data_IF_600590969685
#
_entry.id   IF_600590969685
#
_cell.length_a   1.000
_cell.length_b   1.000
_cell.length_c   1.000
_cell.angle_alpha   90.00
_cell.angle_beta   90.00
_cell.angle_gamma   90.00
#
_symmetry.space_group_name_H-M   'P 1'
#
loop_
_entity.id
_entity.type
_entity.pdbx_description
1 polymer ?
#
# COMPACT_ATOMS: atom_id res chain seq x y z
N UNK A 1 -5.30 7.41 14.32
CA UNK A 1 -4.36 6.67 13.24
C UNK A 1 -4.65 6.31 11.59
N UNK A 2 -4.00 6.71 10.92
CA UNK A 2 -3.89 6.83 9.65
C UNK A 2 -3.72 5.15 8.95
N UNK A 3 -4.80 5.04 8.35
CA UNK A 3 -4.83 3.53 7.44
C UNK A 3 -4.81 3.94 6.04
N UNK A 4 -3.40 4.14 5.13
CA UNK A 4 -3.34 4.28 4.06
C UNK A 4 -3.28 3.03 2.99
N UNK A 5 -4.33 2.76 2.26
CA UNK A 5 -3.50 1.79 1.25
C UNK A 5 -2.94 2.67 -0.02
N UNK A 6 -2.17 1.48 -0.64
CA UNK A 6 -1.63 2.27 -2.09
C UNK A 6 -2.46 1.33 -3.47
N UNK A 7 -3.46 1.55 -4.19
CA UNK A 7 -4.01 1.12 -4.84
C UNK A 7 -3.74 1.42 -6.23
N UNK A 8 -3.39 0.27 -6.91
CA UNK A 8 -4.08 0.42 -8.59
C UNK A 8 -4.31 -1.13 -8.87
N UNK A 9 -4.66 -1.11 -10.19
CA UNK A 9 -5.53 -2.66 -10.73
C UNK A 9 -4.03 -3.04 -11.84
N UNK A 10 -3.35 -2.13 -12.07
CA UNK A 10 -1.95 -2.26 -12.65
C UNK A 10 -0.73 -2.66 -12.17
N UNK A 11 -0.28 -3.65 -12.19
CA UNK A 11 0.57 -4.22 -12.27
C UNK A 11 2.13 -3.36 -12.58
N UNK A 12 3.19 -3.13 -11.80
CA UNK A 12 4.59 -2.73 -11.95
C UNK A 12 4.19 -0.90 -11.83
N UNK A 13 3.44 -0.45 -11.34
CA UNK A 13 3.10 1.29 -11.11
C UNK A 13 3.53 1.39 -9.59
N UNK A 14 4.54 0.70 -9.07
CA UNK A 14 5.18 0.71 -7.84
C UNK A 14 4.33 0.85 -6.69
N UNK A 15 3.45 0.56 -6.85
CA UNK A 15 2.50 0.06 -4.78
C UNK A 15 3.62 0.11 -4.08
N UNK A 16 3.96 -1.41 -4.40
CA UNK A 16 4.77 -1.69 -3.06
C UNK A 16 6.35 -1.11 -2.49
N UNK A 17 6.86 -0.46 -3.31
CA UNK A 17 7.76 0.33 -3.58
C UNK A 17 7.50 1.64 -2.57
N UNK A 18 6.23 1.94 -3.02
CA UNK A 18 5.66 3.39 -2.68
C UNK A 18 5.26 3.16 -1.00
N UNK A 19 4.77 2.21 -0.56
CA UNK A 19 4.10 1.83 0.74
C UNK A 19 5.44 1.51 1.30
N UNK A 20 6.40 1.06 1.17
CA UNK A 20 7.90 0.37 1.89
C UNK A 20 8.85 1.74 1.90
N UNK A 21 8.61 2.74 1.23
CA UNK A 21 9.35 4.06 1.19
C UNK A 21 8.82 4.96 2.62
N UNK A 22 7.35 4.75 1.83
CA UNK A 22 6.42 5.80 2.88
C UNK A 22 6.76 5.85 4.45
N UNK A 23 6.03 4.21 4.67
CA UNK A 23 6.22 3.93 5.80
C UNK A 23 7.27 3.73 6.30
N UNK A 24 8.46 3.67 5.95
CA UNK A 24 10.00 3.96 6.48
C UNK A 24 10.20 5.53 6.71
N UNK A 25 9.74 6.25 6.04
CA UNK A 25 9.93 7.43 6.32
C UNK A 25 9.00 8.17 7.82
N UNK A 26 7.47 7.82 7.57
CA UNK A 26 6.84 7.48 8.76
C UNK A 26 7.72 7.23 10.45
N UNK A 27 8.38 5.54 10.47
CA UNK A 27 9.39 5.21 11.06
C UNK A 27 10.01 6.34 11.46
N UNK A 28 10.83 6.60 10.74
CA UNK A 28 12.18 7.36 10.61
C UNK A 28 12.26 8.84 11.25
N UNK A 29 10.51 9.07 11.44
CA UNK A 29 10.00 10.32 12.07
C UNK A 29 9.31 9.98 13.42
N UNK A 30 9.41 8.88 14.07
CA UNK A 30 9.63 8.44 15.10
C UNK A 30 7.74 7.60 15.33
N UNK A 31 7.04 7.64 14.21
CA UNK A 31 5.81 7.46 13.91
C UNK A 31 5.76 5.23 14.35
N UNK A 32 4.85 4.81 14.92
CA UNK A 32 5.24 3.37 15.29
C UNK A 32 3.91 2.75 13.69
N UNK A 33 4.89 2.38 13.28
CA UNK A 33 4.11 2.25 11.60
C UNK A 33 3.93 0.53 11.69
N UNK A 34 3.02 0.67 10.95
CA UNK A 34 2.72 -0.87 10.49
C UNK A 34 2.28 -1.06 8.82
N UNK A 35 3.16 -2.05 8.15
CA UNK A 35 2.72 -2.14 7.16
C UNK A 35 1.85 -3.81 6.61
N UNK A 36 0.90 -3.99 6.22
CA UNK A 36 0.21 -4.96 5.72
C UNK A 36 0.40 -5.26 4.62
N UNK A 37 0.99 -6.67 3.86
CA UNK A 37 1.23 -6.54 2.58
C UNK A 37 -0.11 -8.07 2.32
N UNK A 38 -0.89 -7.98 1.58
CA UNK A 38 -1.97 -8.35 1.11
C UNK A 38 -1.92 -9.05 -0.05
N UNK A 39 -0.37 -8.57 -1.07
CA UNK A 39 -0.20 -9.29 -2.35
C UNK A 39 1.00 -10.69 -2.20
N UNK A 40 -0.08 -11.79 -2.89
CA UNK A 40 0.42 -13.47 -2.56
C UNK A 40 2.21 -12.92 -3.16
N UNK A 41 2.44 -12.15 -3.87
CA UNK A 41 3.87 -12.27 -4.36
C UNK A 41 4.72 -11.90 -3.09
N UNK A 42 4.10 -11.35 -2.47
CA UNK A 42 5.22 -10.88 -0.67
C UNK A 42 5.99 -9.95 -0.63
N UNK A 43 6.04 -9.22 -2.05
CA UNK A 43 7.53 -8.48 -2.35
C UNK A 43 7.31 -7.34 -1.47
N UNK A 44 6.42 -6.61 -0.06
CA UNK A 44 6.68 -5.82 1.05
C UNK A 44 7.30 -6.15 2.07
N UNK A 45 6.95 -7.65 2.30
CA UNK A 45 7.38 -8.63 3.19
C UNK A 45 9.14 -8.98 2.80
N UNK A 46 9.03 -9.48 1.76
CA UNK A 46 10.64 -9.73 1.42
C UNK A 46 11.42 -8.34 1.58
N UNK A 47 11.13 -7.19 0.97
CA UNK A 47 12.21 -6.31 1.25
C UNK A 47 11.79 -5.43 2.35
N UNK A 48 10.90 -5.56 3.45
CA UNK A 48 11.23 -4.84 4.72
C UNK A 48 11.21 -6.12 6.38
N UNK A 49 11.59 -7.75 6.12
CA UNK A 49 12.75 -8.61 6.74
C UNK A 49 13.33 -8.99 6.14
N UNK A 50 14.03 -7.96 5.26
CA UNK A 50 15.38 -8.46 4.64
C UNK A 50 16.04 -9.54 3.83
N UNK A 51 15.28 -9.92 2.97
CA UNK A 51 15.18 -11.16 2.10
C UNK A 51 14.64 -12.15 2.69
N UNK A 52 14.02 -12.47 4.53
CA UNK A 52 14.10 -13.27 5.31
C UNK A 52 12.84 -13.39 5.51
N UNK A 53 11.34 -13.70 4.73
CA UNK A 53 10.17 -13.76 5.15
C UNK A 53 9.93 -14.69 5.83
N UNK A 54 10.83 -16.00 6.31
CA UNK A 54 10.59 -16.87 7.51
C UNK A 54 10.82 -16.38 8.60
N UNK A 55 10.63 -15.18 8.83
CA UNK A 55 11.04 -14.80 10.64
C UNK A 55 9.99 -14.86 10.87
N UNK A 56 8.81 -14.43 10.00
CA UNK A 56 7.27 -14.12 10.58
C UNK A 56 6.86 -15.23 10.61
N UNK A 57 6.44 -15.55 12.35
CA UNK A 57 5.84 -16.56 13.00
C UNK A 57 4.43 -16.91 12.48
N UNK A 58 3.56 -15.58 11.85
CA UNK A 58 2.95 -15.65 11.70
C UNK A 58 2.09 -14.46 10.50
N UNK A 59 1.62 -14.87 9.80
CA UNK A 59 0.94 -14.01 8.78
C UNK A 59 -0.44 -13.84 8.19
N UNK A 60 -0.75 -12.68 7.76
CA UNK A 60 -2.29 -12.46 6.92
C UNK A 60 -3.15 -13.75 6.53
N UNK A 61 -2.67 -14.65 6.37
CA UNK A 61 -2.93 -16.12 5.68
C UNK A 61 -3.33 -16.46 6.75
N UNK A 62 -2.55 -16.48 8.15
CA UNK A 62 -3.20 -17.10 8.85
C UNK A 62 -4.44 -16.02 9.75
N UNK A 63 -4.60 -14.68 9.73
CA UNK A 63 -5.57 -13.97 10.17
C UNK A 63 -6.65 -13.77 9.48
N UNK A 64 -6.56 -13.89 8.41
CA UNK A 64 -7.63 -14.66 7.52
C UNK A 64 -8.18 -15.62 7.56
N UNK A 65 -7.53 -16.72 7.31
CA UNK A 65 -7.79 -18.21 8.10
C UNK A 65 -8.64 -18.26 9.06
N UNK A 66 -8.18 -17.44 10.40
CA UNK A 66 -8.64 -17.72 11.42
C UNK A 66 -10.30 -17.12 11.05
N UNK A 67 -10.57 -16.54 10.32
CA UNK A 67 -11.92 -15.52 10.56
C UNK A 67 -13.11 -16.80 9.78
N UNK A 68 -12.27 -17.76 9.34
CA UNK A 68 -13.16 -18.50 8.24
C UNK A 68 -14.06 -19.78 9.24
N UNK A 69 -13.33 -20.01 10.28
CA UNK A 69 -13.69 -20.90 11.85
C UNK A 69 -15.04 -20.24 12.47
N UNK A 70 -15.61 -20.90 13.48
CA UNK A 70 -16.01 -20.17 14.81
C UNK A 70 -15.38 -20.91 15.60
N UNK A 71 -14.22 -19.22 16.02
CA UNK A 71 -13.31 -19.10 17.06
C UNK A 71 -13.96 -18.55 18.10
N UNK A 72 -14.27 -18.92 19.86
CA UNK A 72 -14.49 -17.98 20.94
C UNK A 72 -13.58 -16.86 21.27
N UNK A 73 -12.46 -17.17 20.60
CA UNK A 73 -11.35 -15.99 20.77
C UNK A 73 -10.44 -16.51 19.48
N UNK A 74 -10.67 -15.12 18.75
CA UNK A 74 -9.53 -14.76 17.50
C UNK A 74 -8.46 -13.75 18.32
N UNK A 75 -7.10 -14.06 17.76
CA UNK A 75 -6.08 -13.46 18.50
C UNK A 75 -5.85 -12.15 18.34
N UNK A 76 -5.35 -11.14 18.97
CA UNK A 76 -5.99 -9.36 18.65
C UNK A 76 -4.36 -9.30 17.56
N UNK A 77 -5.16 -8.23 16.62
CA UNK A 77 -4.31 -8.45 15.22
C UNK A 77 -2.73 -8.12 15.24
N UNK A 78 -2.41 -7.43 16.22
CA UNK A 78 -0.92 -7.15 16.53
C UNK A 78 -0.38 -8.10 16.79
N UNK A 79 -0.86 -9.76 17.08
CA UNK A 79 -0.05 -11.05 17.18
C UNK A 79 0.59 -11.13 15.83
N UNK A 80 -0.12 -10.72 14.55
CA UNK A 80 0.04 -10.73 13.51
C UNK A 80 1.50 -10.16 12.43
N UNK A 81 1.80 -8.80 13.82
CA UNK A 81 2.75 -8.02 13.10
C UNK A 81 3.73 -8.87 13.33
N UNK A 82 5.02 -8.38 12.65
CA UNK A 82 6.45 -9.20 12.63
C UNK A 82 7.44 -8.10 12.68
N UNK A 83 8.39 -7.79 13.67
CA UNK A 83 9.34 -6.88 14.23
C UNK A 83 10.49 -6.42 12.92
N UNK A 84 10.52 -5.71 11.86
CA UNK A 84 11.56 -5.13 11.03
C UNK A 84 12.56 -4.78 11.57
N UNK A 85 14.02 -4.98 10.69
CA UNK A 85 15.29 -4.57 11.16
C UNK A 85 15.13 -3.03 11.64
N UNK A 86 14.22 -2.11 11.24
CA UNK A 86 13.53 -0.81 11.12
C UNK A 86 13.03 -0.39 11.99
N UNK A 87 13.66 0.49 12.84
CA UNK A 87 13.06 1.25 14.14
C UNK A 87 11.48 1.60 14.27
N UNK A 88 10.30 1.45 14.86
CA UNK A 88 9.18 1.77 14.74
C UNK A 88 8.21 1.09 13.47
N UNK A 89 8.97 0.19 12.63
CA UNK A 89 8.02 -0.30 11.90
C UNK A 89 8.23 -1.40 11.69
N UNK A 90 6.71 -2.00 11.76
CA UNK A 90 6.64 -3.54 11.41
C UNK A 90 6.14 -4.14 10.46
N UNK A 91 5.99 -5.05 10.37
CA UNK A 91 4.97 -6.06 9.42
C UNK A 91 4.29 -7.16 9.37
N UNK A 92 2.88 -7.68 9.03
CA UNK A 92 2.04 -8.38 9.03
C UNK A 92 2.52 -8.55 7.52
N UNK A 93 3.31 -10.04 7.51
CA UNK A 93 3.69 -10.74 6.17
C UNK A 93 2.43 -11.15 5.30
N UNK A 94 2.83 -11.28 4.19
CA UNK A 94 2.28 -12.00 3.46
C UNK A 94 1.86 -13.49 3.38
N UNK A 95 1.32 -14.24 2.39
CA UNK A 95 0.76 -15.86 2.34
C UNK A 95 0.98 -16.18 1.12
N UNK A 96 1.12 -16.78 0.74
CA UNK A 96 1.11 -17.55 -0.49
C UNK A 96 -0.66 -18.33 -0.49
N UNK A 97 -0.86 -18.72 0.73
CA UNK A 97 -1.92 -19.35 0.99
C UNK A 97 -3.45 -18.62 0.26
N UNK A 98 -3.32 -17.20 0.50
CA UNK A 98 -4.18 -16.20 0.51
C UNK A 98 -4.87 -16.20 -1.14
N UNK A 99 -4.31 -17.27 -2.08
CA UNK A 99 -4.54 -17.45 -3.10
C UNK A 99 -6.03 -18.59 -3.16
N UNK A 100 -5.78 -19.58 -2.35
CA UNK A 100 -6.81 -20.62 -2.21
C UNK A 100 -7.47 -19.74 -0.79
N UNK A 101 -7.56 -19.33 -0.30
CA UNK A 101 -8.28 -18.39 0.71
C UNK A 101 -9.41 -18.10 0.18
N UNK A 102 -9.56 -16.97 -0.46
CA UNK A 102 -9.61 -15.86 -1.53
C UNK A 102 -11.29 -16.39 -1.78
N UNK A 103 -11.52 -17.95 -2.63
CA UNK A 103 -12.58 -18.09 -2.89
C UNK A 103 -13.86 -18.30 -1.54
N UNK A 104 -13.10 -18.70 -0.44
CA UNK A 104 -13.61 -19.45 0.99
C UNK A 104 -14.16 -18.40 1.70
N UNK A 105 -13.15 -16.97 1.69
CA UNK A 105 -13.40 -15.70 2.23
C UNK A 105 -14.68 -14.56 1.44
N UNK A 106 -14.31 -14.84 -0.21
CA UNK A 106 -15.76 -14.17 -0.68
C UNK A 106 -17.01 -14.92 -0.18
N UNK A 107 -16.88 -16.19 -0.76
CA UNK A 107 -18.54 -17.17 -0.52
C UNK A 107 -18.55 -16.99 1.32
N UNK A 108 -17.89 -16.76 2.00
CA UNK A 108 -18.41 -16.46 3.70
C UNK A 108 -18.10 -14.80 3.94
N UNK A 109 -18.54 -14.05 2.99
CA UNK A 109 -18.10 -12.78 3.01
C UNK A 109 -17.63 -11.90 3.56
N UNK A 110 -16.57 -11.94 4.04
CA UNK A 110 -15.44 -11.79 5.29
C UNK A 110 -14.74 -10.66 4.43
N UNK A 111 -15.28 -9.90 3.84
CA UNK A 111 -14.68 -8.51 3.27
C UNK A 111 -14.01 -7.82 4.26
N UNK A 112 -15.17 -6.97 5.70
CA UNK A 112 -15.23 -6.21 6.48
C UNK A 112 -14.47 -6.99 7.66
N UNK A 113 -13.27 -7.90 7.82
CA UNK A 113 -12.62 -8.64 8.85
C UNK A 113 -11.28 -7.93 8.89
N UNK A 114 -10.81 -6.79 8.02
CA UNK A 114 -9.54 -6.62 8.08
C UNK A 114 -9.94 -5.39 8.54
N UNK A 115 -10.92 -4.38 8.10
CA UNK A 115 -11.46 -3.24 8.99
C UNK A 115 -12.06 -3.68 10.41
N UNK A 116 -12.77 -4.38 10.46
CA UNK A 116 -12.90 -4.98 12.35
C UNK A 116 -11.74 -5.04 12.94
N UNK A 117 -10.62 -5.66 12.72
CA UNK A 117 -9.34 -6.03 13.02
C UNK A 117 -8.62 -4.72 12.75
N UNK A 118 -8.49 -3.60 12.42
CA UNK A 118 -8.05 -2.55 12.42
C UNK A 118 -8.64 -1.36 13.25
N UNK A 119 -9.78 -1.23 13.55
CA UNK A 119 -11.07 -0.83 14.36
C UNK A 119 -10.54 -1.27 15.72
N UNK A 120 -9.88 -2.31 16.40
CA UNK A 120 -9.62 -2.85 17.20
C UNK A 120 -8.33 -2.47 17.55
N UNK A 121 -7.13 -2.13 16.50
CA UNK A 121 -5.66 -2.12 16.65
C UNK A 121 -5.33 -1.07 17.51
N UNK A 122 -4.17 -0.97 18.74
CA UNK A 122 -3.92 -0.22 19.26
C UNK A 122 -2.35 -0.18 19.08
N UNK A 123 -1.87 1.15 19.33
CA UNK A 123 -0.05 1.51 19.34
C UNK A 123 0.58 1.38 18.68
N UNK A 124 -0.63 1.82 16.86
CA UNK A 124 0.33 2.02 15.83
C UNK A 124 0.14 3.03 15.59
N UNK A 125 0.62 4.67 14.96
CA UNK A 125 0.01 5.47 14.72
C UNK A 125 -0.39 5.72 13.40
N UNK A 126 0.20 4.99 12.63
CA UNK A 126 0.03 4.85 10.59
C UNK A 126 0.14 3.53 10.24
N UNK A 127 -0.62 2.97 9.59
CA UNK A 127 -0.67 1.66 9.18
C UNK A 127 -0.75 2.01 7.22
N UNK A 128 0.17 1.05 6.52
CA UNK A 128 0.08 1.08 5.03
C UNK A 128 0.05 0.30 5.10
N UNK A 129 -0.94 -0.28 3.78
CA UNK A 129 -1.37 -1.72 3.03
C UNK A 129 -1.17 -1.49 1.63
N UNK A 130 -0.23 -2.69 1.17
CA UNK A 130 0.62 -2.96 -0.22
C UNK A 130 -1.03 -4.05 -0.40
N UNK A 131 -1.38 -3.40 -1.61
CA UNK A 131 -2.33 -4.56 -2.65
C UNK A 131 -2.02 -5.21 -3.53
N UNK A 132 -2.17 -6.23 -4.44
CA UNK A 132 -2.08 -7.02 -5.34
C UNK A 132 -2.48 -5.94 -6.58
N UNK A 133 -2.09 -6.24 -8.14
CA UNK A 133 -2.65 -5.62 -9.27
C UNK A 133 -3.89 -6.29 -9.76
N UNK A 134 -4.58 -6.07 -8.89
CA UNK A 134 -6.18 -6.52 -8.96
C UNK A 134 -7.24 -5.80 -8.22
N UNK A 135 -8.21 -6.22 -8.69
CA UNK A 135 -9.78 -5.60 -7.94
C UNK A 135 -10.14 -6.98 -7.50
N UNK A 136 -9.57 -7.63 -6.57
CA UNK A 136 -10.15 -8.70 -5.83
C UNK A 136 -10.71 -8.77 -4.39
N UNK A 137 -10.71 -9.97 -3.79
CA UNK A 137 -11.02 -9.66 -2.27
C UNK A 137 -10.17 -8.80 -1.59
N UNK A 138 -8.92 -9.22 -1.20
CA UNK A 138 -7.89 -8.61 -0.73
C UNK A 138 -7.51 -7.07 -1.42
N UNK A 139 -7.80 -6.50 -2.07
CA UNK A 139 -7.52 -5.16 -2.21
C UNK A 139 -9.25 -4.24 -2.35
N UNK A 140 -9.90 -5.21 -2.39
CA UNK A 140 -11.71 -4.39 -1.57
C UNK A 140 -11.39 -5.02 0.20
N UNK A 141 -11.40 -5.84 0.80
CA UNK A 141 -10.67 -5.69 2.02
C UNK A 141 -9.95 -4.62 2.61
N UNK A 142 -8.66 -4.31 1.71
CA UNK A 142 -8.25 -3.22 1.81
C UNK A 142 -8.64 -1.61 1.96
N UNK A 143 -9.13 -1.50 0.61
CA UNK A 143 -10.05 0.15 0.43
C UNK A 143 -10.86 0.18 1.40
N UNK A 144 -11.92 -1.23 2.10
CA UNK A 144 -13.11 -1.25 2.95
C UNK A 144 -12.25 -0.82 4.28
N UNK A 145 -10.66 -1.20 4.40
CA UNK A 145 -10.05 -1.13 6.12
C UNK A 145 -9.08 0.39 6.37
N UNK A 146 -8.99 0.77 5.18
CA UNK A 146 -8.38 2.49 5.12
C UNK A 146 -9.21 3.23 5.29
N UNK A 147 -8.70 4.82 5.64
CA UNK A 147 -9.64 6.02 5.38
C UNK A 147 -8.58 7.01 4.26
N UNK A 148 -7.03 6.47 3.92
CA UNK A 148 -7.04 7.20 2.84
C UNK A 148 -6.36 6.32 1.54
N UNK A 149 -6.54 6.82 0.48
CA UNK A 149 -5.89 6.19 -0.85
C UNK A 149 -5.44 6.77 -1.93
N UNK A 150 -4.11 6.15 -1.60
CA UNK A 150 -3.16 6.80 -2.80
C UNK A 150 -3.04 6.01 -3.83
N UNK A 151 -3.35 6.63 -5.11
CA UNK A 151 -3.29 6.43 -6.19
C UNK A 151 -1.52 6.25 -7.04
N UNK A 152 -0.89 5.13 -7.60
CA UNK A 152 -0.02 5.46 -8.17
C UNK A 152 -0.09 5.35 -9.58
N UNK A 153 0.34 6.30 -10.64
CA UNK A 153 -0.21 6.31 -11.57
C UNK A 153 1.15 6.60 -12.87
N UNK A 154 1.28 5.60 -13.36
CA UNK A 154 2.26 5.56 -14.73
C UNK A 154 1.41 6.19 -15.93
N UNK A 155 2.12 7.03 -16.54
CA UNK A 155 2.01 8.50 -17.52
C UNK A 155 1.87 7.40 -19.01
N UNK A 156 1.45 6.09 -19.36
CA UNK A 156 1.39 5.40 -20.77
C UNK A 156 0.37 5.95 -21.06
N UNK A 157 0.31 5.87 -22.24
CA UNK A 157 -0.97 5.96 -23.53
C UNK A 157 -2.52 5.27 -22.80
N UNK A 158 -2.42 4.50 -22.41
CA UNK A 158 -3.72 3.56 -21.88
C UNK A 158 -3.76 4.10 -20.26
N UNK A 159 -2.91 4.77 -19.67
CA UNK A 159 -3.27 4.74 -18.62
C UNK A 159 -4.65 5.70 -17.90
N UNK A 160 -5.33 6.45 -18.68
CA UNK A 160 -5.89 7.41 -18.39
C UNK A 160 -7.21 6.69 -18.15
N UNK A 161 -7.67 5.54 -19.28
CA UNK A 161 -9.23 5.22 -19.41
C UNK A 161 -9.09 4.31 -17.85
N UNK A 162 -7.62 3.17 -17.74
CA UNK A 162 -7.81 2.45 -16.47
C UNK A 162 -7.77 3.43 -15.39
N UNK A 163 -7.32 4.47 -15.01
CA UNK A 163 -7.71 5.69 -14.00
C UNK A 163 -8.94 5.96 -13.95
N UNK A 164 -9.99 6.47 -14.46
CA UNK A 164 -11.09 6.77 -14.64
C UNK A 164 -12.22 4.95 -13.97
N UNK A 165 -11.73 4.18 -14.31
CA UNK A 165 -12.48 2.78 -14.22
C UNK A 165 -11.85 2.53 -12.71
N UNK A 166 -10.47 3.01 -12.16
CA UNK A 166 -9.92 2.78 -11.17
C UNK A 166 -10.84 3.48 -10.12
N UNK A 167 -11.16 4.67 -10.76
CA UNK A 167 -11.71 5.63 -9.62
C UNK A 167 -13.19 5.45 -9.30
N UNK A 168 -13.52 5.26 -10.53
CA UNK A 168 -15.43 4.54 -10.24
C UNK A 168 -15.07 3.24 -9.31
N UNK A 169 -14.10 1.85 -9.27
CA UNK A 169 -14.38 1.10 -8.73
C UNK A 169 -13.95 1.57 -7.08
N UNK A 170 -13.22 2.67 -6.67
CA UNK A 170 -12.82 3.12 -5.19
C UNK A 170 -14.02 3.68 -4.95
N UNK A 171 -14.78 4.69 -5.75
CA UNK A 171 -15.82 5.54 -5.43
C UNK A 171 -17.40 4.47 -5.11
N UNK A 172 -17.17 3.52 -5.72
CA UNK A 172 -18.50 2.31 -5.39
C UNK A 172 -18.02 1.49 -4.74
N UNK A 173 -16.70 1.15 -3.78
CA UNK A 173 -16.89 0.82 -2.71
C UNK A 173 -16.51 2.15 -1.40
N UNK A 174 -16.48 3.26 -1.63
CA UNK A 174 -16.64 3.89 -1.06
C UNK A 174 -18.10 4.51 -0.53
N UNK A 175 -19.22 4.41 -1.31
CA UNK A 175 -20.61 4.41 -1.29
C UNK A 175 -21.08 3.13 -0.04
N UNK A 176 -20.76 2.04 -1.06
CA UNK A 176 -21.58 1.01 -0.04
C UNK A 176 -20.84 0.43 0.53
N UNK A 177 -19.44 0.78 1.34
CA UNK A 177 -18.75 -0.13 2.26
C UNK A 177 -17.70 0.79 3.36
N UNK A 178 -17.51 2.05 3.21
CA UNK A 178 -16.50 2.89 3.44
C UNK A 178 -16.58 4.41 3.10
N UNK A 179 -17.35 5.07 4.16
CA UNK A 179 -17.99 6.17 3.75
C UNK A 179 -16.81 7.26 4.29
N UNK A 180 -15.87 6.68 4.70
CA UNK A 180 -14.81 7.21 5.41
C UNK A 180 -13.46 7.68 4.52
N UNK A 181 -13.50 6.64 3.51
CA UNK A 181 -12.05 5.92 2.79
C UNK A 181 -12.22 7.29 1.90
N UNK A 182 -10.93 8.21 2.10
CA UNK A 182 -10.85 9.67 1.11
C UNK A 182 -9.58 9.17 -0.31
N UNK A 183 -9.64 9.88 -1.51
CA UNK A 183 -8.68 9.24 -1.82
C UNK A 183 -7.91 10.80 -1.61
N UNK A 184 -6.78 10.62 -1.24
CA UNK A 184 -5.68 11.80 -0.81
C UNK A 184 -5.16 11.98 -2.02
N UNK A 185 -4.96 11.17 -3.17
CA UNK A 185 -3.98 12.14 -4.28
C UNK A 185 -3.36 10.73 -5.64
N UNK A 186 -3.34 11.27 -6.39
CA UNK A 186 -3.04 10.51 -7.46
C UNK A 186 -1.30 10.93 -7.67
N UNK A 187 -0.38 9.79 -7.26
CA UNK A 187 0.92 10.26 -7.82
C UNK A 187 1.66 9.48 -8.87
N UNK A 188 2.15 10.51 -9.64
CA UNK A 188 2.76 9.98 -10.96
C UNK A 188 4.12 9.78 -10.58
N UNK A 189 4.55 8.23 -10.88
CA UNK A 189 5.11 7.58 -10.33
C UNK A 189 6.24 7.24 -11.71
N UNK A 190 7.35 6.90 -12.11
CA UNK A 190 8.56 6.72 -13.11
C UNK A 190 8.65 8.41 -13.75
N UNK A 191 7.93 9.23 -13.51
CA UNK A 191 8.02 10.20 -14.23
C UNK A 191 9.25 10.81 -14.85
N UNK A 192 9.04 10.78 -16.12
CA UNK A 192 10.53 11.23 -16.95
C UNK A 192 10.06 12.69 -17.66
N UNK A 193 10.36 13.23 -16.88
CA UNK A 193 10.02 15.37 -17.15
C UNK A 193 10.53 15.62 -18.27
N UNK A 194 11.10 15.20 -18.58
CA UNK A 194 11.57 15.44 -20.38
C UNK A 194 10.90 14.67 -21.62
N UNK A 195 10.00 14.16 -20.85
CA UNK A 195 9.12 13.27 -22.22
C UNK A 195 7.71 14.38 -22.03
N UNK A 196 7.16 14.46 -23.76
CA UNK A 196 6.26 15.51 -23.60
C UNK A 196 5.12 14.90 -23.08
N UNK A 197 4.47 13.49 -23.36
CA UNK A 197 3.24 12.84 -23.55
C UNK A 197 3.19 12.70 -21.52
N UNK A 198 3.83 12.06 -20.78
CA UNK A 198 3.68 12.37 -19.51
C UNK A 198 3.06 13.87 -18.85
N UNK A 199 3.73 14.85 -19.44
CA UNK A 199 3.49 16.27 -18.82
C UNK A 199 1.91 16.66 -19.06
N UNK A 200 1.79 16.29 -20.46
CA UNK A 200 0.32 16.45 -20.87
C UNK A 200 -0.57 16.13 -20.60
N UNK A 201 -0.79 14.54 -20.25
CA UNK A 201 -1.53 13.77 -19.52
C UNK A 201 -1.77 14.39 -18.22
N UNK A 202 -1.05 14.47 -17.29
CA UNK A 202 -0.73 15.36 -15.79
C UNK A 202 -1.02 16.96 -15.94
N UNK A 203 -0.92 17.51 -17.18
CA UNK A 203 -2.00 18.45 -16.94
C UNK A 203 -3.44 18.69 -17.51
N UNK A 204 -3.39 17.54 -18.40
CA UNK A 204 -5.21 17.17 -18.95
C UNK A 204 -6.06 16.45 -17.52
N UNK A 205 -5.60 15.91 -16.67
CA UNK A 205 -6.33 15.36 -15.29
C UNK A 205 -6.14 16.16 -14.83
N UNK A 206 -4.94 17.40 -14.47
CA UNK A 206 -5.68 18.30 -13.33
C UNK A 206 -7.41 18.96 -13.63
N UNK A 207 -6.64 19.95 -14.90
CA UNK A 207 -7.80 20.69 -16.16
C UNK A 207 -9.36 19.91 -15.81
N UNK A 208 -9.29 18.84 -15.93
CA UNK A 208 -10.55 17.79 -15.06
C UNK A 208 -10.79 17.95 -13.66
N UNK A 209 -10.00 18.27 -12.92
CA UNK A 209 -10.13 18.07 -11.66
C UNK A 209 -9.43 17.51 -10.51
N UNK A 210 -9.01 16.11 -11.47
CA UNK A 210 -8.72 14.73 -10.83
C UNK A 210 -7.59 15.52 -9.82
N UNK A 211 -7.57 15.06 -8.55
CA UNK A 211 -6.73 14.68 -7.00
C UNK A 211 -5.19 14.70 -7.35
N UNK A 212 -4.51 15.38 -8.88
CA UNK A 212 -3.13 14.79 -9.08
C UNK A 212 -2.02 15.76 -8.46
N UNK A 213 -1.31 15.02 -7.36
CA UNK A 213 -0.18 15.45 -6.72
C UNK A 213 0.55 16.21 -7.52
N UNK A 214 1.13 17.42 -6.72
CA UNK A 214 2.48 18.33 -7.13
C UNK A 214 3.41 17.67 -6.78
N UNK A 215 3.79 16.57 -6.46
CA UNK A 215 4.80 15.69 -5.88
C UNK A 215 4.96 14.54 -7.02
N UNK A 216 6.04 14.36 -7.70
CA UNK A 216 6.56 13.40 -8.70
C UNK A 216 7.36 12.50 -8.09
N UNK A 217 7.43 10.96 -8.58
CA UNK A 217 8.12 10.12 -8.18
C UNK A 217 9.06 10.04 -9.23
N UNK A 218 10.82 10.06 -9.54
CA UNK A 218 11.34 9.89 -10.66
C UNK A 218 11.70 8.46 -11.02
N UNK A 219 11.94 8.02 -11.88
CA UNK A 219 12.50 6.74 -12.27
C UNK A 219 14.01 6.91 -12.08
N UNK A 220 14.35 5.75 -11.28
CA UNK A 220 15.77 5.49 -11.00
C UNK A 220 16.04 4.19 -10.61
N UNK A 221 17.31 3.73 -11.29
CA UNK A 221 18.07 2.68 -10.96
C UNK A 221 18.06 2.46 -9.62
N UNK A 222 18.35 2.96 -8.55
CA UNK A 222 18.69 2.90 -7.33
C UNK A 222 17.18 2.11 -6.93
N UNK A 223 15.90 2.32 -7.23
CA UNK A 223 14.92 1.35 -7.16
C UNK A 223 15.25 0.15 -6.33
N UNK A 224 16.02 -0.52 -8.15
CA UNK A 224 16.47 -1.90 -8.16
C UNK A 224 17.58 -2.50 -7.02
N UNK A 225 18.53 -1.47 -6.59
CA UNK A 225 19.54 -1.65 -5.67
C UNK A 225 18.91 -1.46 -4.31
N UNK A 226 17.93 -0.63 -3.99
CA UNK A 226 17.39 -0.76 -2.76
C UNK A 226 16.77 -1.46 -2.44
N UNK A 227 15.81 -2.72 -3.86
CA UNK A 227 15.26 -3.72 -3.76
C UNK A 227 16.01 -4.88 -3.35
N UNK A 228 17.24 -4.92 -3.93
CA UNK A 228 18.04 -6.23 -3.76
C UNK A 228 18.75 -5.94 -2.78
N UNK A 229 18.97 -5.05 -1.93
CA UNK A 229 19.86 -4.73 -0.47
C UNK A 229 18.55 -4.95 0.55
N UNK A 230 17.42 -4.98 0.15
CA UNK A 230 15.74 -5.17 1.13
C UNK A 230 16.17 -3.75 2.01
N UNK A 231 16.77 -2.44 1.33
CA UNK A 231 16.73 -1.69 2.40
C UNK A 231 16.32 -0.25 1.57
N UNK A 232 14.77 0.14 2.41
CA UNK A 232 13.96 1.21 1.80
C UNK A 232 14.96 2.74 1.75
N UNK A 233 14.74 3.34 0.76
CA UNK A 233 15.39 4.73 -0.01
C UNK A 233 16.13 5.02 1.30
N UNK A 234 14.67 5.95 2.47
CA UNK A 234 15.51 6.43 3.47
C UNK A 234 16.74 6.31 4.08
N UNK A 235 16.97 4.57 4.17
CA UNK A 235 17.67 4.04 4.98
C UNK A 235 18.72 3.51 3.81
N UNK A 236 19.36 3.53 2.80
CA UNK A 236 19.86 3.63 1.36
C UNK A 236 21.19 4.23 1.52
N UNK A 237 19.97 5.52 0.75
CA UNK A 237 21.14 6.70 0.25
C UNK A 237 19.73 8.14 0.41
N UNK A 238 19.64 8.61 1.80
CA UNK A 238 18.94 9.76 2.14
C UNK A 238 18.84 10.95 1.47
N UNK A 239 20.40 11.22 0.91
CA UNK A 239 20.22 12.44 0.22
C UNK A 239 20.40 12.20 -1.30
N UNK A 240 19.70 10.99 -1.67
CA UNK A 240 19.55 11.23 -3.06
C UNK A 240 18.62 11.87 -3.33
N UNK A 241 17.80 11.72 -5.12
CA UNK A 241 16.90 12.90 -5.22
C UNK A 241 15.80 12.28 -5.04
N UNK A 242 15.75 10.97 -5.82
CA UNK A 242 14.04 9.91 -5.26
C UNK A 242 14.41 9.83 -4.04
N UNK A 243 14.69 10.07 -2.47
CA UNK A 243 14.39 9.67 -1.50
C UNK A 243 13.98 11.08 -1.43
N UNK A 244 14.32 12.02 -1.57
CA UNK A 244 13.88 13.45 -1.27
C UNK A 244 12.63 13.97 -1.93
N UNK A 245 11.96 13.15 -2.90
CA UNK A 245 11.06 13.14 -3.89
C UNK A 245 9.43 12.15 -2.96
N UNK A 246 10.51 10.29 -2.19
CA UNK A 246 9.39 10.35 -1.64
C UNK A 246 9.06 11.20 0.18
N UNK A 247 10.51 12.11 0.35
CA UNK A 247 10.49 12.89 1.65
C UNK A 247 9.00 13.68 1.17
N UNK A 248 9.16 14.45 0.21
CA UNK A 248 8.53 16.03 -0.01
C UNK A 248 6.91 15.33 -0.27
N UNK A 249 6.71 13.93 -0.93
CA UNK A 249 5.34 12.91 -1.07
C UNK A 249 4.74 12.99 0.25
N UNK A 250 5.67 12.02 1.04
CA UNK A 250 4.87 12.13 2.42
C UNK A 250 4.31 13.28 3.35
N UNK A 251 5.62 14.59 3.39
CA UNK A 251 5.14 15.68 3.70
C UNK A 251 3.84 16.65 3.44
N UNK A 252 3.65 16.20 2.01
CA UNK A 252 2.73 16.59 1.28
C UNK A 252 1.24 16.12 1.42
N UNK A 253 1.42 14.24 1.77
CA UNK A 253 0.36 13.67 2.55
C UNK A 253 -0.29 13.81 3.99
N UNK A 254 1.03 14.50 4.95
CA UNK A 254 0.45 14.75 5.88
C UNK A 254 -0.29 15.93 6.16
N UNK A 255 0.51 16.80 5.40
CA UNK A 255 -0.18 18.51 5.50
C UNK A 255 -2.05 18.49 5.61
#
# INVERSE_FOLDING_TARGET
MIRRVVFNQKGGVGKTTIVCNLAAIAASRGLRTLVIDLDTQGNATQYLLGGKPDKADRTIGDFFESTLGFSLQTPPFVTYATNTPFENLDVVASDQRLEDLQVKLEAKQKVQKLRQALDKLKGYDAVFIDTPPSLNFYSRSALIAANRCLIPFDCDEFARQALYTLLDNVQEIRADHNDELEIEGIVVNQFQGRAKLPARVVAELREEGQPVLEQTLSSSVRVKESHERHLPMIQLEPGHRLTQEYVALYEALES
#
